data_IF_793987572270
#
_entry.id   IF_793987572270
#
_cell.length_a   1.000
_cell.length_b   1.000
_cell.length_c   1.000
_cell.angle_alpha   90.00
_cell.angle_beta   90.00
_cell.angle_gamma   90.00
#
_symmetry.space_group_name_H-M   'P 1'
#
loop_
_entity.id
_entity.type
_entity.pdbx_description
1 polymer ?
#
# COMPACT_ATOMS: atom_id res chain seq x y z
N UNK A 1 -17.89 -16.91 -16.10
CA UNK A 1 -18.30 -17.12 -14.28
C UNK A 1 -17.96 -16.16 -13.99
N UNK A 2 -19.03 -15.62 -12.80
CA UNK A 2 -19.34 -13.84 -12.11
C UNK A 2 -18.86 -14.08 -10.99
N UNK A 3 -17.54 -13.27 -9.76
CA UNK A 3 -17.81 -13.83 -8.53
C UNK A 3 -18.67 -12.96 -7.98
N UNK A 4 -19.44 -12.99 -6.73
CA UNK A 4 -19.91 -12.13 -6.27
C UNK A 4 -19.97 -12.51 -4.53
N UNK A 5 -19.74 -11.18 -3.81
CA UNK A 5 -18.81 -11.23 -2.71
C UNK A 5 -20.11 -10.75 -1.69
N UNK A 6 -20.83 -10.31 -2.53
CA UNK A 6 -21.83 -9.67 -1.46
C UNK A 6 -22.33 -10.60 -0.34
N UNK A 7 -22.54 -9.74 0.83
CA UNK A 7 -22.67 -10.18 2.52
C UNK A 7 -21.25 -11.00 2.70
N UNK A 8 -20.38 -11.01 2.27
CA UNK A 8 -19.11 -11.11 2.72
C UNK A 8 -18.21 -9.72 3.65
N UNK A 9 -17.50 -10.31 4.27
CA UNK A 9 -16.06 -9.21 4.64
C UNK A 9 -14.66 -10.03 4.47
N UNK A 10 -14.20 -8.63 3.31
CA UNK A 10 -12.70 -9.23 3.76
C UNK A 10 -11.63 -8.24 4.00
N UNK A 11 -10.87 -8.72 5.41
CA UNK A 11 -9.99 -8.17 5.85
C UNK A 11 -8.92 -8.35 5.09
N UNK A 12 -8.30 -6.82 4.99
CA UNK A 12 -6.70 -6.58 4.53
C UNK A 12 -5.77 -5.99 4.99
N UNK A 13 -4.49 -6.27 4.82
CA UNK A 13 -3.48 -5.44 5.24
C UNK A 13 -2.38 -5.58 3.96
N UNK A 14 -1.51 -4.36 4.55
CA UNK A 14 -0.84 -3.39 3.48
C UNK A 14 -1.18 -3.08 2.40
N UNK A 15 -2.43 -2.55 2.42
CA UNK A 15 -3.41 -2.07 1.03
C UNK A 15 -3.09 -0.39 1.16
N UNK A 16 -2.19 0.31 1.62
CA UNK A 16 -1.80 1.71 2.05
C UNK A 16 -1.32 2.01 0.52
N UNK A 17 -0.75 1.51 -0.03
CA UNK A 17 0.17 1.68 -1.61
C UNK A 17 0.28 0.14 -2.25
N UNK A 18 0.47 0.46 -3.50
CA UNK A 18 0.95 -0.62 -4.41
C UNK A 18 0.13 -2.09 -4.62
N UNK A 19 0.24 -2.95 -4.92
CA UNK A 19 -0.44 -3.87 -5.32
C UNK A 19 -1.59 -4.29 -4.10
N UNK A 20 -1.28 -4.21 -3.03
CA UNK A 20 -2.27 -4.39 -1.82
C UNK A 20 -3.59 -3.22 -2.13
N UNK A 21 -3.21 -2.28 -2.82
CA UNK A 21 -4.20 -1.40 -2.81
C UNK A 21 -5.48 -1.81 -3.87
N UNK A 22 -5.15 -2.23 -4.75
CA UNK A 22 -5.57 -3.57 -5.76
C UNK A 22 -6.55 -4.47 -5.03
N UNK A 23 -6.21 -5.26 -4.39
CA UNK A 23 -6.65 -6.30 -3.56
C UNK A 23 -7.39 -5.93 -2.59
N UNK A 24 -7.49 -4.47 -2.24
CA UNK A 24 -8.37 -3.60 -1.58
C UNK A 24 -9.75 -3.42 -2.08
N UNK A 25 -9.57 -3.10 -3.54
CA UNK A 25 -10.56 -2.34 -4.38
C UNK A 25 -11.13 -3.46 -4.82
N UNK A 26 -10.53 -4.57 -5.40
CA UNK A 26 -11.64 -5.85 -6.20
C UNK A 26 -12.36 -6.43 -5.74
N UNK A 27 -12.32 -6.96 -4.40
CA UNK A 27 -13.55 -7.24 -3.14
C UNK A 27 -14.33 -6.55 -3.11
N UNK A 28 -13.95 -5.18 -2.81
CA UNK A 28 -15.20 -4.04 -2.71
C UNK A 28 -16.09 -4.01 -3.93
N UNK A 29 -15.63 -3.98 -5.64
CA UNK A 29 -16.07 -3.77 -6.25
C UNK A 29 -17.00 -5.05 -6.94
N UNK A 30 -16.40 -5.98 -5.93
CA UNK A 30 -17.76 -7.22 -6.23
C UNK A 30 -18.23 -7.61 -5.12
N UNK A 31 -18.61 -6.35 -4.36
CA UNK A 31 -19.78 -6.43 -3.43
C UNK A 31 -19.55 -6.79 -1.63
N UNK A 32 -18.07 -6.76 -1.39
CA UNK A 32 -17.95 -7.42 -0.21
C UNK A 32 -17.57 -6.30 0.43
N UNK A 33 -17.99 -5.76 2.16
CA UNK A 33 -17.17 -5.06 3.03
C UNK A 33 -15.88 -5.09 2.97
N UNK A 34 -15.52 -4.38 3.31
CA UNK A 34 -13.71 -3.90 3.15
C UNK A 34 -13.20 -4.02 4.53
N UNK A 35 -12.22 -4.50 5.22
CA UNK A 35 -11.64 -3.95 6.28
C UNK A 35 -10.64 -3.91 6.42
N UNK A 36 -9.84 -2.77 6.15
CA UNK A 36 -8.14 -2.31 6.21
C UNK A 36 -7.86 -2.27 7.62
N UNK A 37 -6.49 -3.05 7.55
CA UNK A 37 -6.17 -2.34 8.97
C UNK A 37 -4.26 -2.46 8.27
N UNK A 38 -4.29 -1.28 7.91
CA UNK A 38 -2.37 -1.10 7.78
C UNK A 38 -1.73 -0.04 8.44
N UNK A 39 -0.92 -0.07 9.36
CA UNK A 39 -0.44 0.69 10.46
C UNK A 39 0.06 1.61 9.56
N UNK A 40 0.33 1.77 8.85
CA UNK A 40 0.89 3.30 7.87
C UNK A 40 2.25 2.42 7.44
N UNK A 41 2.63 2.23 6.03
CA UNK A 41 3.92 2.11 5.83
C UNK A 41 4.51 3.75 6.34
N UNK A 42 5.87 3.94 7.17
CA UNK A 42 6.21 4.62 7.10
C UNK A 42 7.33 4.29 6.49
N UNK A 43 7.39 4.10 5.43
CA UNK A 43 8.65 3.48 3.91
C UNK A 43 9.88 3.99 4.41
N UNK A 44 10.63 4.55 4.88
CA UNK A 44 12.00 4.30 5.41
C UNK A 44 12.28 3.45 4.08
N UNK A 45 12.33 2.81 2.90
CA UNK A 45 12.45 2.17 1.61
C UNK A 45 13.91 2.43 1.58
N UNK A 46 14.83 1.43 2.30
CA UNK A 46 16.01 1.38 1.72
C UNK A 46 16.25 0.66 0.20
N UNK A 47 16.26 1.92 -0.64
CA UNK A 47 16.01 1.86 -2.32
C UNK A 47 17.30 1.07 -2.64
N UNK A 48 17.05 0.16 -2.93
CA UNK A 48 17.81 -0.54 -3.43
C UNK A 48 17.86 -0.34 -5.44
N UNK A 49 18.56 0.94 -5.82
CA UNK A 49 18.52 0.92 -6.86
C UNK A 49 17.61 1.79 -8.05
N UNK A 50 17.49 2.78 -7.30
CA UNK A 50 16.86 4.07 -8.38
C UNK A 50 17.35 5.41 -8.11
N UNK A 51 18.35 6.05 -8.81
CA UNK A 51 19.07 7.13 -9.55
C UNK A 51 18.11 8.55 -9.06
N UNK A 52 18.18 8.20 -7.75
CA UNK A 52 17.86 9.80 -7.38
C UNK A 52 19.09 10.82 -7.14
N UNK A 53 19.43 12.25 -8.23
CA UNK A 53 19.62 12.80 -8.20
C UNK A 53 19.43 13.95 -6.53
N UNK A 54 20.22 14.28 -5.89
CA UNK A 54 20.04 15.15 -4.44
C UNK A 54 20.96 16.20 -4.71
N UNK A 55 20.03 17.13 -4.62
CA UNK A 55 20.98 18.45 -4.46
C UNK A 55 21.45 18.34 -2.92
N UNK A 56 23.08 18.50 -2.60
CA UNK A 56 23.64 18.94 -1.36
C UNK A 56 23.29 19.59 -0.55
N UNK A 57 22.85 20.10 0.56
CA UNK A 57 23.84 20.88 1.59
C UNK A 57 24.52 20.34 2.31
N UNK A 58 25.45 20.28 2.00
CA UNK A 58 26.99 19.91 2.93
C UNK A 58 26.48 20.94 4.42
N UNK A 59 26.74 20.97 5.76
CA UNK A 59 27.71 21.24 6.32
C UNK A 59 28.72 20.25 7.41
N UNK A 60 29.81 20.41 7.76
CA UNK A 60 30.17 19.36 8.59
C UNK A 60 30.25 19.03 10.07
N UNK A 61 30.37 18.13 10.61
CA UNK A 61 30.78 18.01 12.10
C UNK A 61 30.81 18.45 12.89
N UNK A 62 30.56 19.24 13.62
CA UNK A 62 31.26 19.61 15.08
C UNK A 62 30.73 18.40 16.63
#
# INVERSE_FOLDING_TARGET
>A
MKIDLTNRVAIVTGASAGPGRGHALLPARLGAKVVVNDPGSDVRRIRSGGTQTRARSEQPLG
#
